data_IF_048263606721
#
_entry.id   IF_048263606721
#
_cell.length_a   1.000
_cell.length_b   1.000
_cell.length_c   1.000
_cell.angle_alpha   90.00
_cell.angle_beta   90.00
_cell.angle_gamma   90.00
#
_symmetry.space_group_name_H-M   'P 1'
#
loop_
_entity.id
_entity.type
_entity.pdbx_description
1 polymer ?
#
# COMPACT_ATOMS: atom_id res chain seq x y z
N UNK A 1 -12.33 -0.37 -2.03
CA UNK A 1 -11.74 0.28 -0.66
C UNK A 1 -10.55 -0.04 -0.30
N UNK A 2 -9.99 0.54 1.07
CA UNK A 2 -8.14 0.51 1.12
C UNK A 2 -8.58 -1.10 1.72
N UNK A 3 -9.11 -1.80 1.93
CA UNK A 3 -9.22 -3.30 2.18
C UNK A 3 -9.08 -3.87 1.03
N UNK A 4 -10.12 -3.82 -0.14
CA UNK A 4 -9.88 -4.56 -1.00
C UNK A 4 -8.30 -3.95 -1.95
N UNK A 5 -7.76 -2.90 -1.81
CA UNK A 5 -6.53 -2.41 -1.98
C UNK A 5 -5.55 -3.09 -2.05
N UNK A 6 -5.45 -3.08 -0.37
CA UNK A 6 -4.65 -3.74 0.56
C UNK A 6 -4.59 -5.60 0.32
N UNK A 7 -5.55 -6.10 -0.19
CA UNK A 7 -5.51 -7.49 -0.26
C UNK A 7 -4.75 -7.58 -1.78
N UNK A 8 -5.20 -6.63 -2.91
CA UNK A 8 -4.91 -6.55 -4.10
C UNK A 8 -3.35 -6.44 -4.22
N UNK A 9 -2.79 -5.25 -3.18
CA UNK A 9 -1.13 -5.22 -3.16
C UNK A 9 -0.46 -6.45 -2.64
N UNK A 10 -1.23 -7.20 -1.67
CA UNK A 10 -0.87 -8.50 -0.84
C UNK A 10 -0.79 -9.53 -1.87
N UNK A 11 -1.35 -9.68 -2.50
CA UNK A 11 -1.67 -10.93 -3.56
C UNK A 11 -0.87 -10.70 -4.79
N UNK A 12 -0.65 -9.36 -5.42
CA UNK A 12 0.57 -9.57 -6.47
C UNK A 12 2.06 -9.19 -6.22
N UNK A 13 1.94 -9.04 -5.17
CA UNK A 13 3.62 -8.70 -4.50
C UNK A 13 4.04 -9.00 -3.47
N UNK A 14 2.85 -10.16 -2.67
CA UNK A 14 3.51 -10.80 -1.05
C UNK A 14 3.86 -9.50 -0.15
N UNK A 15 3.62 -8.11 0.04
CA UNK A 15 3.93 -7.43 0.61
C UNK A 15 3.30 -7.03 1.21
N UNK A 16 3.29 -6.51 3.02
CA UNK A 16 1.99 -5.86 3.55
C UNK A 16 1.95 -4.63 3.59
N UNK A 17 0.64 -4.28 2.57
CA UNK A 17 0.46 -2.76 2.24
C UNK A 17 1.13 -1.57 3.37
N UNK A 18 0.83 -1.91 4.13
CA UNK A 18 1.03 -0.55 5.08
C UNK A 18 2.48 -0.90 5.71
N UNK A 19 3.13 -1.57 5.22
CA UNK A 19 4.64 -1.74 5.47
C UNK A 19 5.10 -1.20 4.78
N UNK A 20 4.91 -1.97 3.59
CA UNK A 20 5.60 -1.57 2.62
C UNK A 20 5.38 -0.43 1.38
N UNK A 21 4.20 0.13 1.42
CA UNK A 21 3.64 1.52 0.63
C UNK A 21 2.65 2.56 1.76
N UNK A 22 2.60 2.45 2.78
CA UNK A 22 1.96 3.05 3.62
C UNK A 22 2.84 4.31 3.65
N UNK A 23 3.81 4.63 3.36
CA UNK A 23 5.05 5.19 3.42
C UNK A 23 6.00 5.63 2.92
N UNK A 24 5.65 5.11 1.56
CA UNK A 24 7.47 4.60 0.77
C UNK A 24 7.12 5.72 -0.44
N UNK A 25 8.75 6.24 -0.54
CA UNK A 25 8.65 7.48 -1.10
C UNK A 25 8.25 8.77 -1.14
N UNK A 26 7.84 9.66 -2.11
CA UNK A 26 6.40 10.86 -1.75
C UNK A 26 5.05 11.14 -1.93
N UNK A 27 4.99 9.52 -2.13
CA UNK A 27 3.29 9.60 -2.69
C UNK A 27 2.47 8.38 -2.31
N UNK A 28 3.52 7.31 -2.06
CA UNK A 28 2.34 6.27 -1.32
C UNK A 28 1.90 6.32 0.10
N UNK A 29 0.78 6.11 0.10
CA UNK A 29 0.06 6.32 1.73
C UNK A 29 -0.47 7.40 1.81
N UNK A 30 -1.15 7.72 3.04
CA UNK A 30 -1.92 9.02 3.36
C UNK A 30 -1.31 10.07 3.23
N UNK A 31 0.56 10.38 3.18
CA UNK A 31 1.02 11.52 3.08
C UNK A 31 1.22 11.60 1.88
N UNK A 32 1.33 10.75 0.89
CA UNK A 32 1.43 10.83 -0.15
C UNK A 32 0.47 12.17 -1.10
N UNK A 33 0.82 13.21 -2.02
CA UNK A 33 0.41 13.62 -2.93
C UNK A 33 -1.06 13.47 -3.90
#
# INVERSE_FOLDING_TARGET
SLLELGKMILQETGKMPSKSYGAYGCNCGVLGR
#
